data_IF_503893788125
#
_entry.id   IF_503893788125
#
_cell.length_a   1.000
_cell.length_b   1.000
_cell.length_c   1.000
_cell.angle_alpha   90.00
_cell.angle_beta   90.00
_cell.angle_gamma   90.00
#
_symmetry.space_group_name_H-M   'P 1'
#
loop_
_entity.id
_entity.type
_entity.pdbx_description
1 polymer ?
#
# COMPACT_ATOMS: atom_id res chain seq x y z
N UNK A 1 20.22 13.83 2.29
CA UNK A 1 20.23 15.17 2.62
C UNK A 1 19.33 15.54 3.06
N UNK A 2 17.70 15.04 2.11
CA UNK A 2 16.37 15.77 2.58
C UNK A 2 15.94 15.80 4.52
N UNK A 3 16.20 14.99 4.58
CA UNK A 3 16.02 14.77 6.33
C UNK A 3 16.83 15.74 6.91
N UNK A 4 18.22 16.06 7.13
CA UNK A 4 18.71 16.96 7.49
C UNK A 4 17.89 18.23 7.10
N UNK A 5 17.88 18.98 5.79
CA UNK A 5 17.44 19.69 5.52
C UNK A 5 16.03 20.41 6.04
N UNK A 6 15.54 19.19 5.70
CA UNK A 6 13.59 19.41 6.18
C UNK A 6 13.33 18.64 7.23
N UNK A 7 13.67 17.89 7.78
CA UNK A 7 13.18 17.10 9.04
C UNK A 7 12.43 15.91 8.49
N UNK A 8 12.38 15.80 6.95
CA UNK A 8 11.47 14.99 6.71
C UNK A 8 12.40 13.83 5.10
N UNK A 9 11.85 12.77 5.01
CA UNK A 9 12.04 11.72 3.98
C UNK A 9 11.04 12.51 2.76
N UNK A 10 11.81 12.41 1.46
CA UNK A 10 10.83 13.10 0.64
C UNK A 10 9.70 11.95 0.31
N UNK A 11 8.28 12.32 0.21
CA UNK A 11 6.92 11.63 -0.35
C UNK A 11 7.48 11.56 -2.15
N UNK A 12 8.08 12.16 -3.18
CA UNK A 12 8.38 11.35 -4.18
C UNK A 12 9.72 11.29 -4.79
N UNK A 13 10.30 11.27 -5.61
CA UNK A 13 11.36 11.39 -6.37
C UNK A 13 11.63 12.29 -7.47
N UNK A 14 11.44 13.47 -6.64
CA UNK A 14 11.58 15.04 -7.16
C UNK A 14 12.58 15.83 -6.03
N UNK A 15 12.95 16.97 -6.59
CA UNK A 15 13.59 17.89 -5.45
C UNK A 15 12.84 18.49 -4.71
N UNK A 16 12.72 18.71 -3.35
CA UNK A 16 12.26 19.00 -2.18
C UNK A 16 10.74 18.36 -2.38
N UNK A 17 9.74 19.11 -1.47
CA UNK A 17 8.52 18.05 -1.15
C UNK A 17 7.20 18.69 -2.22
N UNK A 18 6.47 17.85 -2.48
CA UNK A 18 5.42 17.77 -4.22
C UNK A 18 4.26 18.50 -3.19
N UNK A 19 4.20 17.60 -2.24
CA UNK A 19 2.21 17.35 -1.90
C UNK A 19 1.90 16.73 -2.81
N UNK A 20 2.21 15.79 -3.33
CA UNK A 20 1.54 14.29 -4.03
C UNK A 20 1.55 13.14 -3.01
N UNK A 21 0.95 12.51 -3.24
CA UNK A 21 0.82 10.98 -2.72
C UNK A 21 0.21 11.05 -1.42
N UNK A 22 0.04 10.18 -0.83
CA UNK A 22 -0.24 9.66 1.01
C UNK A 22 0.86 8.55 1.34
N UNK A 23 0.83 8.53 2.24
CA UNK A 23 1.24 7.68 3.25
C UNK A 23 2.76 8.80 3.16
N UNK A 24 3.83 7.24 3.60
CA UNK A 24 5.17 8.07 4.24
C UNK A 24 5.60 6.63 3.52
N UNK A 25 5.71 6.40 2.15
CA UNK A 25 6.46 5.25 1.57
C UNK A 25 7.89 5.18 1.53
N UNK A 26 8.38 6.46 1.24
CA UNK A 26 9.92 6.55 1.87
C UNK A 26 10.10 5.78 3.10
N UNK A 27 9.56 4.84 4.05
CA UNK A 27 9.84 3.95 5.20
C UNK A 27 9.80 2.78 4.24
N UNK A 28 9.18 2.29 3.45
CA UNK A 28 9.06 1.30 2.98
C UNK A 28 10.78 0.77 1.89
N UNK A 29 10.75 2.15 1.08
CA UNK A 29 12.06 2.09 0.39
C UNK A 29 13.22 2.14 0.87
N UNK A 30 13.19 2.69 2.19
CA UNK A 30 14.26 2.81 2.76
C UNK A 30 14.22 1.63 3.71
N UNK A 31 13.39 0.83 4.33
CA UNK A 31 13.00 -0.60 4.71
C UNK A 31 14.12 -1.45 3.80
N UNK A 32 13.60 -1.19 2.88
CA UNK A 32 14.13 -2.61 1.99
C UNK A 32 15.43 -2.32 1.39
N UNK A 33 15.99 -1.22 1.35
CA UNK A 33 17.64 -0.77 1.19
C UNK A 33 18.43 -1.06 2.20
N UNK A 34 17.74 -1.38 3.83
CA UNK A 34 18.37 -1.57 4.37
C UNK A 34 18.24 -3.10 4.85
N UNK A 35 17.35 -3.61 5.12
CA UNK A 35 17.32 -5.12 4.71
C UNK A 35 18.26 -6.17 3.80
N UNK A 36 17.78 -5.46 2.60
CA UNK A 36 18.77 -6.38 1.26
C UNK A 36 20.20 -5.84 1.51
N UNK A 37 20.91 -4.73 2.00
CA UNK A 37 22.40 -4.44 2.53
C UNK A 37 22.66 -3.24 1.83
N UNK A 38 21.87 -2.87 0.88
CA UNK A 38 22.60 -2.07 -0.16
C UNK A 38 22.56 -0.79 0.67
N UNK A 39 22.01 -0.40 1.78
CA UNK A 39 22.81 1.22 2.44
C UNK A 39 23.55 1.45 3.41
N UNK A 40 24.76 2.17 3.03
CA UNK A 40 25.86 2.08 3.95
C UNK A 40 25.49 2.55 5.72
N UNK A 41 26.33 1.50 6.14
CA UNK A 41 26.11 1.13 7.72
C UNK A 41 26.34 2.50 8.22
N UNK A 42 27.00 3.77 7.80
CA UNK A 42 27.14 4.79 8.34
C UNK A 42 25.93 5.60 8.67
N UNK A 43 24.84 5.77 7.29
CA UNK A 43 23.76 6.02 6.99
C UNK A 43 22.62 5.45 7.80
N UNK A 44 22.63 4.16 8.23
CA UNK A 44 21.18 3.26 8.55
C UNK A 44 20.70 4.10 10.14
N UNK A 45 21.44 4.21 10.92
CA UNK A 45 20.93 4.86 12.30
C UNK A 45 20.42 6.36 11.48
N UNK A 46 20.73 7.23 11.15
CA UNK A 46 20.01 8.29 10.52
C UNK A 46 18.60 8.36 9.30
N UNK A 47 18.74 7.12 9.05
CA UNK A 47 17.69 6.66 8.22
C UNK A 47 16.54 6.06 9.06
N UNK A 48 17.11 5.28 9.89
CA UNK A 48 15.70 4.98 10.97
C UNK A 48 15.33 6.01 11.85
N UNK A 49 16.14 6.99 12.42
CA UNK A 49 15.87 8.20 12.89
C UNK A 49 14.35 8.99 12.26
N UNK A 50 15.21 9.29 11.28
CA UNK A 50 14.19 10.06 9.97
C UNK A 50 12.89 9.28 9.32
N UNK A 51 12.76 7.77 9.16
CA UNK A 51 11.63 7.16 9.65
C UNK A 51 10.20 7.48 10.78
N UNK A 52 11.09 7.00 12.01
CA UNK A 52 10.45 7.33 12.87
C UNK A 52 10.18 8.63 13.45
N UNK A 53 10.58 9.92 12.99
CA UNK A 53 10.82 11.08 13.13
C UNK A 53 9.10 11.82 12.34
N UNK A 54 9.19 10.97 10.89
CA UNK A 54 8.08 11.34 9.90
C UNK A 54 6.69 10.44 10.40
N UNK A 55 6.75 9.50 11.22
CA UNK A 55 5.22 8.90 11.95
C UNK A 55 4.63 10.10 12.97
N UNK A 56 5.65 11.06 13.44
CA UNK A 56 5.05 11.89 14.50
C UNK A 56 4.63 12.93 14.31
N UNK A 57 4.78 13.12 13.06
CA UNK A 57 4.71 14.57 13.07
C UNK A 57 4.07 14.88 10.55
N UNK A 58 3.58 16.20 10.81
CA UNK A 58 3.58 16.53 9.42
C UNK A 58 4.36 17.89 8.64
N UNK A 59 4.59 17.95 7.93
CA UNK A 59 5.38 18.87 7.24
C UNK A 59 4.90 20.51 7.11
N UNK A 60 4.95 21.83 7.95
CA UNK A 60 4.08 22.96 8.31
C UNK A 60 3.34 23.23 6.94
N UNK A 61 3.76 23.15 5.84
CA UNK A 61 3.09 23.63 4.22
C UNK A 61 2.67 22.72 3.65
N UNK A 62 3.50 21.29 3.81
CA UNK A 62 3.33 20.32 2.54
C UNK A 62 2.31 19.10 3.31
N UNK A 63 1.21 19.23 3.58
CA UNK A 63 0.42 18.10 4.33
C UNK A 63 0.20 16.56 3.92
N UNK A 64 1.10 16.73 2.79
CA UNK A 64 1.45 15.08 2.62
C UNK A 64 2.35 14.65 2.92
N UNK A 65 3.09 15.38 3.03
CA UNK A 65 5.03 14.71 4.34
C UNK A 65 4.90 14.58 5.37
N UNK A 66 5.28 13.32 5.40
CA UNK A 66 5.27 12.92 7.06
C UNK A 66 3.71 12.43 7.33
N UNK A 67 3.07 12.12 8.54
CA UNK A 67 1.74 11.37 8.72
C UNK A 67 0.87 12.39 8.74
N UNK A 68 -0.32 13.06 7.85
CA UNK A 68 -1.28 14.36 7.83
C UNK A 68 -2.73 13.15 9.02
N UNK A 69 -2.96 13.63 10.20
CA UNK A 69 -3.42 12.66 10.59
C UNK A 69 -3.15 11.93 11.79
N UNK A 70 -1.81 12.19 12.04
CA UNK A 70 -1.01 10.84 12.68
C UNK A 70 -1.49 11.08 14.26
N UNK A 71 -2.06 12.39 14.74
CA UNK A 71 -2.83 12.60 16.21
C UNK A 71 -4.07 11.52 16.12
N UNK A 72 -4.56 11.22 14.84
CA UNK A 72 -5.94 10.40 15.35
C UNK A 72 -5.25 9.12 15.00
N UNK A 73 -4.37 8.68 13.97
CA UNK A 73 -3.95 7.28 13.96
C UNK A 73 -2.95 6.73 14.70
N UNK A 74 -2.57 7.43 15.64
CA UNK A 74 -1.60 6.97 17.07
C UNK A 74 -3.16 7.15 17.98
N UNK A 75 -3.60 7.36 18.13
CA UNK A 75 -4.90 7.60 19.39
C UNK A 75 -5.93 6.34 18.80
N UNK A 76 -6.46 5.79 17.91
CA UNK A 76 -7.91 5.39 17.42
C UNK A 76 -7.24 4.67 16.58
N UNK A 77 -6.60 4.25 16.08
CA UNK A 77 -5.72 3.28 15.54
C UNK A 77 -6.15 3.38 13.70
N UNK A 78 -6.80 4.96 13.57
CA UNK A 78 -7.22 5.05 11.80
C UNK A 78 -7.33 6.56 11.73
N UNK A 79 -7.20 7.10 10.49
CA UNK A 79 -7.49 8.46 10.69
C UNK A 79 -8.94 8.55 10.03
N UNK A 80 -9.55 9.26 10.76
CA UNK A 80 -11.24 9.09 10.75
C UNK A 80 -11.65 10.10 9.18
N UNK A 81 -13.02 9.45 9.09
CA UNK A 81 -13.56 9.86 7.33
C UNK A 81 -13.82 11.74 7.51
N UNK A 82 -14.71 11.82 8.89
CA UNK A 82 -15.41 12.95 9.24
C UNK A 82 -14.43 13.91 9.57
N UNK A 83 -13.07 14.08 9.70
CA UNK A 83 -12.16 15.49 10.23
C UNK A 83 -11.39 15.87 9.24
N UNK A 84 -12.02 16.15 7.93
CA UNK A 84 -11.73 16.66 6.68
C UNK A 84 -10.16 16.91 6.41
N UNK A 85 -9.70 15.26 6.63
CA UNK A 85 -8.59 14.63 6.28
C UNK A 85 -9.30 13.87 5.03
N UNK A 86 -8.59 14.08 3.45
CA UNK A 86 -8.74 14.12 2.66
C UNK A 86 -8.05 12.43 2.31
N UNK A 87 -8.68 11.39 1.62
CA UNK A 87 -7.68 10.15 1.46
C UNK A 87 -7.43 9.17 2.67
N UNK A 88 -8.50 9.46 3.74
CA UNK A 88 -8.49 9.13 4.92
C UNK A 88 -7.90 7.33 5.25
N UNK A 89 -9.07 6.36 4.81
CA UNK A 89 -8.57 5.25 4.75
C UNK A 89 -7.40 4.98 3.63
N UNK A 90 -6.87 5.36 2.67
CA UNK A 90 -5.99 4.93 1.59
C UNK A 90 -4.65 5.31 3.22
N UNK A 91 -4.69 6.69 3.20
CA UNK A 91 -3.49 6.91 4.51
C UNK A 91 -3.39 5.92 5.45
N UNK A 92 -4.67 5.51 6.49
CA UNK A 92 -4.53 4.49 7.51
C UNK A 92 -3.86 3.03 6.79
N UNK A 93 -4.33 2.73 5.61
CA UNK A 93 -3.32 1.40 5.28
C UNK A 93 -2.04 1.69 4.87
N UNK A 94 -1.40 2.66 4.33
CA UNK A 94 -0.27 3.28 4.04
C UNK A 94 0.53 3.14 4.96
N UNK A 95 0.13 4.12 5.98
CA UNK A 95 0.85 3.77 7.46
C UNK A 95 1.04 2.48 8.15
N UNK A 96 0.20 1.62 7.92
CA UNK A 96 0.12 0.29 8.34
C UNK A 96 1.17 -0.33 7.98
N UNK A 97 1.36 -0.21 6.67
CA UNK A 97 2.49 -1.01 6.01
C UNK A 97 3.74 0.10 6.50
N UNK A 98 3.67 0.99 6.65
CA UNK A 98 4.83 1.89 6.74
C UNK A 98 5.40 1.48 8.17
N UNK A 99 4.51 1.17 9.18
CA UNK A 99 5.01 1.06 10.40
C UNK A 99 5.59 -0.43 10.24
N UNK A 100 5.15 -1.58 9.54
CA UNK A 100 5.57 -2.76 10.12
C UNK A 100 7.14 -2.43 9.07
N UNK A 101 7.12 -2.20 7.92
CA UNK A 101 8.37 -1.48 7.38
C UNK A 101 9.28 -1.06 8.44
N UNK A 102 9.01 -0.21 8.92
CA UNK A 102 9.94 0.16 10.18
C UNK A 102 10.15 -0.76 11.07
N UNK A 103 9.22 -1.65 11.34
CA UNK A 103 9.56 -2.44 12.62
C UNK A 103 10.24 -3.73 12.44
N UNK A 104 10.51 -3.84 10.98
CA UNK A 104 11.59 -4.69 10.36
C UNK A 104 13.06 -4.47 10.38
N UNK A 105 13.30 -3.17 10.29
CA UNK A 105 14.37 -2.32 10.56
C UNK A 105 14.37 -2.20 12.04
N UNK A 106 13.65 -2.02 13.13
CA UNK A 106 13.63 -2.10 14.09
C UNK A 106 14.57 -2.96 14.73
N UNK A 107 13.86 -4.35 14.10
CA UNK A 107 14.72 -5.67 14.40
C UNK A 107 15.84 -6.11 14.17
N UNK A 108 15.99 -5.88 13.11
CA UNK A 108 17.58 -5.73 12.48
C UNK A 108 18.75 -4.91 13.76
N UNK A 109 17.94 -4.21 14.20
CA UNK A 109 19.05 -2.92 15.54
C UNK A 109 18.84 -3.33 16.46
N UNK A 110 17.74 -4.38 16.83
CA UNK A 110 17.61 -4.85 17.73
C UNK A 110 17.11 -3.85 18.81
N UNK A 111 15.82 -3.25 18.17
CA UNK A 111 14.99 -2.00 18.98
C UNK A 111 13.71 -2.48 19.30
N UNK A 112 13.67 -3.31 20.31
CA UNK A 112 12.75 -3.92 20.48
C UNK A 112 11.30 -3.89 21.25
N UNK A 113 11.62 -3.03 21.55
CA UNK A 113 10.38 -1.60 21.86
C UNK A 113 9.63 -1.02 21.10
N UNK A 114 10.84 -0.62 20.11
CA UNK A 114 10.14 -0.18 18.60
C UNK A 114 9.32 -1.09 17.97
N UNK A 115 9.84 -2.18 17.59
CA UNK A 115 9.49 -3.03 16.94
C UNK A 115 8.07 -3.62 17.31
N UNK A 116 7.76 -3.83 18.53
CA UNK A 116 6.74 -4.22 19.57
C UNK A 116 5.76 -3.49 19.24
N UNK A 117 5.82 -1.85 19.21
CA UNK A 117 5.12 -0.89 19.35
C UNK A 117 4.60 -0.57 17.30
N UNK A 118 5.50 -0.92 16.93
CA UNK A 118 5.11 -0.60 15.17
C UNK A 118 4.61 -1.75 14.58
N UNK A 119 5.20 -3.20 15.06
CA UNK A 119 4.32 -3.93 14.82
C UNK A 119 2.44 -4.32 14.98
N UNK A 120 2.44 -3.97 16.74
CA UNK A 120 1.24 -3.55 17.19
C UNK A 120 0.12 -2.30 16.02
N UNK A 121 0.85 -1.37 15.52
CA UNK A 121 0.79 -0.89 14.55
C UNK A 121 0.24 -1.03 13.10
N UNK A 122 1.37 -2.13 13.02
CA UNK A 122 0.93 -2.18 11.11
C UNK A 122 -0.91 -3.03 11.25
N UNK A 123 -1.12 -3.37 12.29
CA UNK A 123 -2.46 -4.17 12.21
C UNK A 123 -3.79 -3.13 12.20
N UNK A 124 -3.45 -1.60 12.46
CA UNK A 124 -4.20 -0.96 12.09
C UNK A 124 -5.03 -0.65 11.28
N UNK A 125 -4.84 -1.55 9.75
CA UNK A 125 -5.46 -1.74 8.33
C UNK A 125 -7.07 -2.62 9.21
N UNK A 126 -6.91 -3.24 10.11
CA UNK A 126 -7.94 -4.00 10.20
C UNK A 126 -9.09 -3.37 11.22
N UNK A 127 -9.07 -1.84 11.31
CA UNK A 127 -9.96 -0.91 11.78
C UNK A 127 -10.72 -0.15 10.47
N UNK A 128 -10.00 -0.38 9.51
CA UNK A 128 -11.12 -0.10 8.42
C UNK A 128 -11.88 -1.55 7.69
N UNK A 129 -11.69 -2.42 7.74
CA UNK A 129 -12.57 -3.97 6.97
C UNK A 129 -13.85 -3.20 7.67
N UNK A 130 -14.86 -3.45 6.76
CA UNK A 130 -16.16 -3.43 7.71
C UNK A 130 -16.71 -4.77 6.78
N UNK A 131 -17.31 -5.60 7.92
CA UNK A 131 -17.68 -6.80 7.84
C UNK A 131 -19.01 -7.53 7.44
N UNK A 132 -19.54 -5.96 7.24
CA UNK A 132 -20.94 -6.37 6.62
C UNK A 132 -20.75 -5.88 4.84
N UNK A 133 -20.11 -5.12 4.14
CA UNK A 133 -19.13 -5.18 2.68
C UNK A 133 -18.54 -5.60 2.27
N UNK A 134 -17.62 -6.11 3.37
CA UNK A 134 -15.91 -7.51 3.09
C UNK A 134 -15.43 -6.41 2.33
N UNK A 135 -15.42 -4.77 2.77
CA UNK A 135 -14.38 -3.86 1.99
C UNK A 135 -13.89 -3.06 3.09
N UNK A 136 -12.16 -2.22 2.83
CA UNK A 136 -12.16 -1.67 3.68
C UNK A 136 -13.20 -0.15 3.19
N UNK A 137 -13.28 0.41 3.78
CA UNK A 137 -14.61 1.37 4.52
C UNK A 137 -13.55 2.52 5.02
N UNK A 138 -14.39 3.74 4.88
CA UNK A 138 -13.66 5.11 5.67
C UNK A 138 -14.67 4.97 7.40
N UNK A 139 -14.30 5.50 8.02
CA UNK A 139 -14.29 5.33 9.42
C UNK A 139 -14.55 6.75 10.17
N UNK A 140 -15.32 6.77 10.75
CA UNK A 140 -15.76 8.14 11.85
C UNK A 140 -15.31 8.23 12.63
N UNK A 141 -15.14 9.57 13.81
CA UNK A 141 -14.22 9.21 14.87
C UNK A 141 -14.61 8.49 15.91
N UNK A 142 -16.06 8.66 16.25
CA UNK A 142 -17.57 8.01 17.04
C UNK A 142 -17.22 6.10 16.65
N UNK A 143 -16.17 5.88 15.02
CA UNK A 143 -16.35 4.41 15.67
C UNK A 143 -17.27 3.51 14.04
N UNK A 144 -17.99 4.49 13.72
CA UNK A 144 -19.37 4.18 12.68
C UNK A 144 -18.37 4.36 11.40
N UNK A 145 -19.04 2.80 10.24
CA UNK A 145 -18.65 3.32 9.12
C UNK A 145 -19.13 4.68 8.20
N UNK A 146 -18.16 5.04 7.38
CA UNK A 146 -18.88 6.50 6.39
C UNK A 146 -19.99 5.56 5.85
N UNK A 147 -21.04 6.67 5.84
CA UNK A 147 -22.41 6.27 5.00
C UNK A 147 -22.74 8.01 4.32
N UNK A 148 -23.32 7.56 3.01
CA UNK A 148 -23.75 7.01 2.07
C UNK A 148 -22.33 6.47 1.61
N UNK A 149 -21.99 5.13 1.24
CA UNK A 149 -20.66 4.19 0.93
C UNK A 149 -20.84 3.89 -0.65
N UNK A 150 -20.14 3.48 -1.64
CA UNK A 150 -20.29 2.88 -2.68
C UNK A 150 -18.70 2.39 -3.51
N UNK A 151 -18.81 1.00 -2.91
CA UNK A 151 -17.56 0.87 -3.03
C UNK A 151 -16.84 0.93 -4.88
N UNK A 152 -17.30 1.87 -5.47
CA UNK A 152 -17.15 2.01 -6.60
C UNK A 152 -16.54 3.54 -6.93
N UNK A 153 -17.12 4.17 -5.59
CA UNK A 153 -16.56 6.06 -5.75
C UNK A 153 -14.88 6.06 -6.17
N UNK A 154 -14.84 6.34 -6.37
CA UNK A 154 -13.21 7.01 -7.27
C UNK A 154 -12.96 7.87 -6.08
N UNK A 155 -11.34 7.86 -5.30
CA UNK A 155 -11.18 8.82 -4.59
C UNK A 155 -12.11 8.79 -2.91
N UNK A 156 -12.38 10.35 -2.70
CA UNK A 156 -12.82 10.24 -1.37
C UNK A 156 -12.08 9.97 -0.14
N UNK A 157 -12.32 8.73 -0.16
CA UNK A 157 -11.36 8.12 1.14
C UNK A 157 -10.23 7.10 0.96
N UNK A 158 -9.83 7.32 -0.42
CA UNK A 158 -8.71 6.47 -1.00
C UNK A 158 -8.52 7.53 -2.06
N UNK A 159 -7.23 7.08 -2.60
CA UNK A 159 -6.28 7.82 -2.86
C UNK A 159 -6.02 7.15 -5.06
N UNK A 160 -6.50 7.83 -5.73
CA UNK A 160 -6.66 7.32 -7.12
C UNK A 160 -6.86 5.79 -7.26
N UNK A 161 -7.71 6.15 -6.59
CA UNK A 161 -8.34 4.50 -6.15
C UNK A 161 -10.02 4.49 -5.79
N UNK A 162 -10.95 3.14 -5.72
CA UNK A 162 -11.64 2.68 -4.47
C UNK A 162 -12.02 1.68 -4.24
N UNK A 163 -12.80 1.27 -3.35
CA UNK A 163 -13.14 -0.19 -2.48
C UNK A 163 -12.05 -1.27 -2.79
N UNK A 164 -12.44 -1.44 -3.73
CA UNK A 164 -12.25 -2.59 -4.68
C UNK A 164 -10.78 -2.91 -4.90
N UNK A 165 -10.04 -1.73 -5.18
CA UNK A 165 -8.55 -1.73 -5.06
C UNK A 165 -7.78 -1.44 -3.70
N UNK A 166 -8.38 -0.93 -2.74
CA UNK A 166 -7.85 -0.58 -1.44
C UNK A 166 -7.95 -1.75 -0.71
N UNK A 167 -8.78 -2.68 -0.46
CA UNK A 167 -9.09 -3.47 0.05
C UNK A 167 -7.80 -4.47 0.31
N UNK A 168 -7.18 -4.40 -0.94
CA UNK A 168 -6.11 -5.19 -1.15
C UNK A 168 -4.69 -4.70 -0.39
N UNK A 169 -4.46 -3.36 -0.29
CA UNK A 169 -3.82 -3.08 -0.19
C UNK A 169 -3.01 -2.95 1.06
N UNK A 170 -2.89 -4.72 1.57
CA UNK A 170 -2.12 -4.88 2.84
C UNK A 170 -1.22 -5.82 2.22
N UNK A 171 -0.12 -5.38 1.91
CA UNK A 171 1.33 -6.40 1.93
C UNK A 171 2.10 -7.10 2.17
N UNK A 172 1.83 -6.54 3.85
CA UNK A 172 2.54 -6.76 4.77
C UNK A 172 2.25 -8.29 5.77
N UNK A 173 0.76 -8.16 5.51
CA UNK A 173 -0.57 -9.03 6.15
C UNK A 173 -1.70 -9.99 5.58
N UNK A 174 -1.08 -10.76 4.38
CA UNK A 174 -2.27 -11.00 3.23
C UNK A 174 -2.68 -12.07 4.56
N UNK A 175 -2.01 -12.62 4.83
CA UNK A 175 -2.75 -14.11 5.72
C UNK A 175 -3.77 -13.18 6.44
N UNK A 176 -3.37 -12.02 7.21
CA UNK A 176 -4.59 -11.75 7.71
C UNK A 176 -5.64 -10.74 7.72
N UNK A 177 -5.09 -10.21 6.32
CA UNK A 177 -6.25 -10.09 5.68
C UNK A 177 -6.96 -11.05 5.49
N UNK A 178 -6.70 -12.42 4.57
CA UNK A 178 -7.41 -13.48 4.76
C UNK A 178 -8.55 -13.57 5.45
N UNK A 179 -8.12 -13.67 6.90
CA UNK A 179 -8.68 -14.35 7.91
C UNK A 179 -9.61 -13.18 8.25
N UNK A 180 -10.09 -11.87 7.85
CA UNK A 180 -10.89 -11.27 8.19
C UNK A 180 -12.29 -11.08 7.03
N UNK A 181 -11.75 -12.07 6.32
CA UNK A 181 -12.68 -12.41 5.32
C UNK A 181 -13.41 -13.65 5.79
N UNK A 182 -14.98 -13.93 5.48
CA UNK A 182 -15.63 -14.88 6.12
C UNK A 182 -15.27 -16.09 5.25
N UNK A 183 -15.24 -17.40 5.99
CA UNK A 183 -14.22 -18.86 5.12
C UNK A 183 -15.64 -19.03 4.09
N UNK A 184 -14.77 -19.45 2.92
CA UNK A 184 -15.45 -19.56 1.39
C UNK A 184 -15.55 -21.22 1.58
N UNK A 185 -16.96 -21.59 1.62
CA UNK A 185 -17.40 -23.05 1.37
C UNK A 185 -17.32 -23.12 -0.05
N UNK A 186 -17.02 -21.76 -0.88
CA UNK A 186 -16.83 -21.75 -2.60
C UNK A 186 -15.58 -20.64 -3.09
N UNK A 187 -14.73 -21.47 -3.67
CA UNK A 187 -13.28 -21.07 -4.53
C UNK A 187 -14.34 -19.60 -5.18
N UNK A 188 -15.22 -19.11 -5.19
CA UNK A 188 -15.86 -18.29 -6.06
C UNK A 188 -15.20 -16.63 -5.56
N UNK A 189 -14.80 -16.69 -4.14
CA UNK A 189 -15.12 -15.30 -3.53
C UNK A 189 -13.42 -14.85 -4.03
N UNK A 190 -12.47 -14.99 -3.01
CA UNK A 190 -11.31 -14.77 -3.90
C UNK A 190 -11.10 -14.55 -5.60
N UNK A 191 -11.57 -15.99 -5.96
CA UNK A 191 -11.42 -16.10 -7.64
C UNK A 191 -13.07 -15.09 -8.09
N UNK A 192 -13.75 -15.14 -7.73
CA UNK A 192 -14.80 -14.29 -8.23
C UNK A 192 -14.67 -12.78 -8.52
N UNK A 193 -14.09 -11.99 -7.88
CA UNK A 193 -13.33 -10.84 -7.62
C UNK A 193 -12.04 -10.65 -8.69
N UNK A 194 -11.46 -11.60 -8.32
CA UNK A 194 -10.43 -11.38 -9.34
C UNK A 194 -10.92 -11.54 -10.76
N UNK A 195 -11.39 -12.56 -11.48
CA UNK A 195 -12.23 -13.18 -12.72
C UNK A 195 -12.78 -11.91 -13.03
N UNK A 196 -13.11 -11.15 -12.81
CA UNK A 196 -13.43 -9.81 -13.23
C UNK A 196 -12.40 -8.90 -13.93
N UNK A 197 -11.31 -9.36 -14.10
CA UNK A 197 -10.22 -8.27 -14.04
C UNK A 197 -9.70 -8.23 -15.57
N UNK A 198 -10.02 -8.72 -16.13
CA UNK A 198 -9.94 -9.16 -17.72
C UNK A 198 -11.00 -8.67 -18.45
N UNK A 199 -12.00 -8.62 -18.28
CA UNK A 199 -12.95 -7.94 -18.95
C UNK A 199 -13.20 -6.15 -18.81
N UNK A 200 -12.28 -5.83 -17.23
CA UNK A 200 -12.32 -4.53 -17.19
C UNK A 200 -10.68 -3.78 -17.71
N UNK A 201 -10.98 -3.19 -18.99
CA UNK A 201 -10.14 -1.87 -19.62
C UNK A 201 -9.61 -0.76 -18.49
N UNK A 202 -8.76 -0.63 -18.27
CA UNK A 202 -7.71 0.31 -17.46
C UNK A 202 -8.34 1.90 -16.70
N UNK A 203 -9.26 1.91 -17.88
CA UNK A 203 -10.15 2.81 -18.07
C UNK A 203 -11.07 3.13 -17.24
N UNK A 204 -11.35 1.93 -16.87
CA UNK A 204 -12.95 1.47 -16.24
C UNK A 204 -12.47 0.94 -14.50
N UNK A 205 -12.58 2.09 -14.38
CA UNK A 205 -12.45 2.08 -12.75
C UNK A 205 -13.41 1.21 -11.80
N UNK A 206 -13.08 -0.13 -11.75
CA UNK A 206 -13.34 -1.27 -11.40
C UNK A 206 -12.78 -1.96 -10.52
N UNK A 207 -12.85 -3.47 -10.41
CA UNK A 207 -12.34 -4.21 -9.52
C UNK A 207 -10.68 -4.58 -9.61
N UNK A 208 -10.05 -3.95 -10.73
CA UNK A 208 -8.57 -3.88 -11.08
C UNK A 208 -8.25 -3.25 -12.27
N UNK A 209 -6.96 -2.05 -11.79
CA UNK A 209 -6.68 -0.96 -12.56
C UNK A 209 -5.07 -1.49 -12.97
N UNK A 210 -4.69 -1.39 -14.01
CA UNK A 210 -3.58 -2.34 -14.26
C UNK A 210 -2.97 -1.01 -13.90
N UNK A 211 -3.58 -0.09 -14.87
CA UNK A 211 -2.67 1.20 -15.24
C UNK A 211 -2.32 1.72 -13.64
N UNK A 212 -2.98 1.46 -12.57
CA UNK A 212 -2.43 2.50 -11.57
C UNK A 212 -1.94 1.77 -10.69
N UNK A 213 -0.55 1.93 -9.96
CA UNK A 213 -0.18 0.98 -9.08
C UNK A 213 -0.47 0.30 -8.07
N UNK A 214 -1.72 0.76 -6.87
CA UNK A 214 -2.16 0.21 -6.18
C UNK A 214 -2.78 -1.11 -6.62
N UNK A 215 -2.76 -1.17 -7.63
CA UNK A 215 -3.69 -2.50 -7.99
C UNK A 215 -2.77 -3.61 -8.38
N UNK A 216 -1.69 -3.40 -8.63
CA UNK A 216 -0.87 -3.92 -9.77
C UNK A 216 -0.06 -5.55 -8.72
N UNK A 217 -0.19 -5.30 -7.75
CA UNK A 217 0.25 -6.54 -6.74
C UNK A 217 -1.28 -7.42 -6.72
N UNK A 218 -2.55 -7.44 -7.32
CA UNK A 218 -3.28 -7.90 -6.66
C UNK A 218 -3.98 -9.47 -7.40
N UNK A 219 -3.04 -9.71 -8.50
CA UNK A 219 -2.92 -10.73 -9.13
C UNK A 219 -2.28 -11.53 -8.70
N UNK A 220 -1.28 -11.49 -7.74
CA UNK A 220 -0.22 -12.48 -7.48
C UNK A 220 -0.42 -13.05 -5.60
N UNK A 221 -1.98 -12.23 -4.98
CA UNK A 221 -2.56 -12.31 -3.94
C UNK A 221 -3.20 -13.97 -3.95
N UNK A 222 -3.30 -14.17 -5.46
CA UNK A 222 -3.87 -15.83 -5.36
C UNK A 222 -2.71 -16.56 -5.05
N UNK A 223 -1.44 -16.25 -5.42
CA UNK A 223 -0.95 -17.29 -4.78
C UNK A 223 -0.75 -17.68 -3.28
N UNK A 224 -1.22 -16.85 -2.35
CA UNK A 224 -1.90 -16.38 -0.97
C UNK A 224 -2.98 -17.45 -0.73
N UNK A 225 -3.92 -17.24 -1.47
CA UNK A 225 -4.99 -17.62 -1.66
C UNK A 225 -5.04 -19.32 -1.54
N UNK A 226 -3.76 -20.22 -2.25
CA UNK A 226 -3.60 -21.46 -2.35
C UNK A 226 -3.75 -21.36 -3.86
N UNK A 227 -3.71 -20.37 -4.91
CA UNK A 227 -4.57 -20.79 -6.44
C UNK A 227 -3.53 -20.50 -7.20
N UNK A 228 -2.10 -20.39 -7.28
CA UNK A 228 -1.37 -20.38 -8.11
C UNK A 228 -1.27 -20.46 -9.58
N UNK A 229 -2.29 -21.33 -9.85
CA UNK A 229 -2.51 -21.61 -11.44
C UNK A 229 -3.10 -20.61 -12.02
N UNK A 230 -4.06 -19.49 -11.14
CA UNK A 230 -4.87 -18.33 -11.52
C UNK A 230 -4.41 -17.18 -11.50
N UNK A 231 -2.94 -17.17 -10.76
CA UNK A 231 -2.10 -16.09 -11.00
C UNK A 231 -1.35 -16.31 -12.46
N UNK A 232 -0.67 -17.38 -13.01
CA UNK A 232 0.02 -17.62 -13.74
C UNK A 232 -0.80 -16.93 -14.70
N UNK A 233 -2.27 -17.60 -14.75
CA UNK A 233 -2.70 -17.56 -16.18
C UNK A 233 -3.19 -15.94 -16.09
N UNK A 234 -3.65 -15.23 -15.14
CA UNK A 234 -4.19 -14.04 -15.34
C UNK A 234 -2.48 -13.23 -15.41
N UNK A 235 -1.35 -12.70 -15.22
CA UNK A 235 -0.59 -12.41 -14.91
C UNK A 235 0.02 -12.74 -16.59
N UNK A 236 -0.39 -13.83 -17.43
CA UNK A 236 -0.05 -13.34 -18.42
C UNK A 236 -1.02 -13.48 -19.36
N UNK A 237 -2.21 -13.52 -19.23
CA UNK A 237 -3.21 -12.51 -19.82
C UNK A 237 -3.27 -10.87 -19.50
N UNK A 238 -2.64 -10.01 -18.56
CA UNK A 238 -2.15 -8.77 -18.38
C UNK A 238 -0.82 -8.72 -19.14
N UNK A 239 0.03 -9.51 -19.72
CA UNK A 239 0.79 -9.05 -20.17
C UNK A 239 0.68 -8.83 -21.61
N UNK A 240 0.06 -9.56 -22.11
CA UNK A 240 -0.39 -10.24 -23.66
C UNK A 240 -1.19 -9.24 -23.90
N UNK A 241 -1.97 -8.77 -23.22
CA UNK A 241 -3.29 -7.45 -23.38
C UNK A 241 -3.02 -6.09 -23.37
N UNK A 242 -2.44 -5.49 -22.23
CA UNK A 242 -1.93 -4.20 -21.56
C UNK A 242 -0.93 -3.81 -21.71
N UNK A 243 0.34 -4.63 -22.34
CA UNK A 243 1.23 -4.23 -23.01
C UNK A 243 2.15 -4.47 -24.43
N UNK A 244 2.34 -3.41 -25.51
CA UNK A 244 2.92 -3.48 -26.63
C UNK A 244 4.72 -2.98 -26.88
N UNK A 245 5.25 -3.41 -27.67
CA UNK A 245 6.38 -2.90 -28.10
C UNK A 245 6.10 -1.59 -28.95
N UNK A 246 5.03 -0.71 -28.83
CA UNK A 246 4.31 0.45 -29.58
C UNK A 246 5.06 1.51 -28.24
N UNK A 247 4.70 2.79 -29.08
CA UNK A 247 5.19 4.09 -28.14
C UNK A 247 4.17 3.87 -26.99
N UNK A 248 3.26 3.90 -27.08
CA UNK A 248 1.92 4.00 -26.66
C UNK A 248 1.49 2.64 -25.67
N UNK A 249 2.94 1.82 -25.67
CA UNK A 249 2.72 0.26 -25.47
C UNK A 249 2.85 -0.05 -23.58
N UNK A 250 2.53 0.98 -22.71
CA UNK A 250 2.20 0.95 -21.60
C UNK A 250 0.29 1.40 -21.61
N UNK A 251 0.17 0.29 -20.47
CA UNK A 251 -1.51 1.08 -20.32
C UNK A 251 -2.24 1.96 -19.26
N UNK A 252 -1.46 2.44 -18.78
CA UNK A 252 -1.34 3.53 -17.65
C UNK A 252 -0.18 4.32 -17.45
N UNK A 253 0.90 5.13 -17.15
CA UNK A 253 1.77 5.75 -16.40
C UNK A 253 2.51 4.93 -16.39
N UNK A 254 4.29 5.29 -16.08
CA UNK A 254 5.47 3.99 -16.31
C UNK A 254 5.43 4.26 -14.75
N UNK A 255 5.49 5.93 -14.47
CA UNK A 255 5.92 6.03 -12.80
C UNK A 255 7.09 5.31 -12.52
N UNK A 256 8.33 6.31 -12.64
CA UNK A 256 9.55 6.24 -12.78
C UNK A 256 10.27 4.28 -12.52
N UNK A 257 9.46 3.54 -13.30
CA UNK A 257 10.04 2.25 -13.56
C UNK A 257 9.20 1.33 -12.70
N UNK A 258 7.93 1.38 -11.99
CA UNK A 258 7.47 0.49 -11.81
C UNK A 258 6.57 -0.25 -12.72
N UNK A 259 5.87 0.63 -13.55
CA UNK A 259 5.08 -0.55 -14.75
C UNK A 259 5.81 -1.09 -15.23
N UNK A 260 7.25 -0.98 -15.73
CA UNK A 260 8.00 -1.53 -16.40
C UNK A 260 8.61 -2.88 -15.97
N UNK A 261 8.88 -2.56 -14.42
CA UNK A 261 9.45 -3.30 -13.10
C UNK A 261 8.44 -4.63 -13.49
N UNK A 262 7.18 -4.60 -13.07
CA UNK A 262 6.23 -5.03 -12.94
C UNK A 262 5.98 -5.98 -14.22
N UNK A 263 6.01 -5.83 -15.68
CA UNK A 263 6.20 -6.64 -16.56
C UNK A 263 7.39 -7.51 -16.65
N UNK A 264 8.79 -7.04 -16.14
CA UNK A 264 10.25 -7.87 -16.42
C UNK A 264 9.87 -8.86 -15.11
N UNK A 265 9.24 -8.45 -13.71
CA UNK A 265 9.44 -9.34 -12.92
C UNK A 265 8.58 -10.71 -13.13
N UNK A 266 7.55 -9.82 -13.79
CA UNK A 266 6.34 -11.18 -13.90
C UNK A 266 6.69 -11.95 -15.25
N UNK A 267 7.85 -11.16 -16.07
CA UNK A 267 8.46 -12.33 -17.29
C UNK A 267 9.35 -13.07 -16.80
N UNK A 268 9.60 -12.87 -15.61
CA UNK A 268 10.72 -14.02 -14.82
C UNK A 268 10.30 -15.03 -14.01
N UNK A 269 8.89 -14.73 -13.18
CA UNK A 269 8.13 -15.73 -13.05
C UNK A 269 7.86 -15.12 -11.73
N UNK A 270 8.08 -14.24 -11.05
CA UNK A 270 7.84 -13.67 -9.70
C UNK A 270 7.87 -12.42 -9.27
N UNK A 271 7.34 -12.06 -8.35
CA UNK A 271 7.31 -9.91 -8.03
C UNK A 271 7.36 -10.08 -6.45
N UNK A 272 7.78 -8.98 -6.33
CA UNK A 272 8.26 -8.71 -5.14
C UNK A 272 6.91 -8.04 -4.20
N UNK A 273 5.98 -8.83 -3.94
CA UNK A 273 4.50 -8.44 -3.20
C UNK A 273 4.64 -7.19 -2.12
N UNK A 274 5.77 -7.27 -1.36
CA UNK A 274 5.87 -6.69 -0.31
C UNK A 274 7.29 -6.03 0.09
N UNK A 275 7.59 -5.01 -0.49
CA UNK A 275 8.93 -4.23 -0.33
C UNK A 275 9.28 -3.96 1.16
N UNK A 276 10.24 -4.39 1.84
CA UNK A 276 11.10 -4.17 2.80
C UNK A 276 10.50 -5.50 3.62
N UNK A 277 10.30 -6.45 2.68
CA UNK A 277 10.67 -7.96 3.13
C UNK A 277 11.71 -8.42 2.73
N UNK A 278 12.93 -9.11 3.28
CA UNK A 278 14.09 -9.82 2.61
C UNK A 278 13.82 -11.06 1.74
N UNK A 279 12.79 -11.34 0.86
CA UNK A 279 12.40 -11.66 -0.14
C UNK A 279 11.65 -11.51 -1.20
N UNK A 280 11.65 -12.12 -2.12
CA UNK A 280 11.01 -11.59 -3.64
C UNK A 280 10.13 -12.58 -3.92
#
# INVERSE_FOLDING_TARGET
NAYRESGFLPEWASPGHRGCMVGNNSASVVSDAILKGVTPEEDIATLYEAMLAGRRKVHPTVSSTGRWGYEYYNTLGYVPYDVNIPENAARTLEYAYDDWCIAQVAKKLGKTNDAAMLEKASQNYKNLFDPETRLMRGRNADGTFQTPFSPYKWGDAFTEGNAWHYTWSVFHDVEGLIDLMPPIYDDSYYGFRIHEITEMQVADMGNYAHGNQPAQHMIYLYDYAGQPRKAQWWVREVMDRLYSAKPDGYCGDEDNGQTSAWYVFSALGFYPVCPGADEY
#
